data_IF_419465662594
#
_entry.id   IF_419465662594
#
_cell.length_a   1.000
_cell.length_b   1.000
_cell.length_c   1.000
_cell.angle_alpha   90.00
_cell.angle_beta   90.00
_cell.angle_gamma   90.00
#
_symmetry.space_group_name_H-M   'P 1'
#
loop_
_entity.id
_entity.type
_entity.pdbx_description
1 polymer ?
#
# COMPACT_ATOMS: atom_id res chain seq x y z
N UNK A 1 -12.15 4.71 -5.01
CA UNK A 1 -10.59 4.05 -3.87
C UNK A 1 -9.68 2.80 -4.72
N UNK A 2 -8.61 3.19 -4.95
CA UNK A 2 -7.89 2.01 -5.78
C UNK A 2 -7.34 1.33 -4.22
N UNK A 3 -7.23 -0.04 -4.33
CA UNK A 3 -6.29 -0.79 -3.42
C UNK A 3 -5.26 -1.55 -4.65
N UNK A 4 -4.23 -1.31 -4.25
CA UNK A 4 -3.47 -1.57 -4.53
C UNK A 4 -3.06 -2.96 -4.87
N UNK A 5 -2.88 -3.76 -3.48
CA UNK A 5 -2.68 -4.85 -3.11
C UNK A 5 -4.03 -5.97 -3.34
N UNK A 6 -5.42 -5.24 -3.59
CA UNK A 6 -6.18 -6.44 -4.30
C UNK A 6 -6.00 -6.25 -5.82
N UNK A 7 -5.71 -5.11 -6.46
CA UNK A 7 -5.74 -5.61 -7.75
C UNK A 7 -4.27 -6.69 -8.46
N UNK A 8 -3.32 -5.93 -7.53
CA UNK A 8 -1.89 -6.52 -7.45
C UNK A 8 -2.46 -8.73 -7.58
N UNK A 9 -3.03 -8.78 -6.59
CA UNK A 9 -4.00 -10.50 -6.32
C UNK A 9 -4.75 -10.76 -7.30
N UNK A 10 -5.28 -9.76 -7.61
CA UNK A 10 -6.01 -10.39 -9.00
C UNK A 10 -5.47 -10.42 -10.27
N UNK A 11 -4.23 -10.33 -10.20
CA UNK A 11 -3.46 -10.62 -11.71
C UNK A 11 -3.27 -9.72 -12.52
N UNK A 12 -3.44 -8.26 -12.05
CA UNK A 12 -3.22 -6.92 -12.41
C UNK A 12 -1.88 -6.36 -12.14
N UNK A 13 -1.31 -6.02 -13.49
CA UNK A 13 0.03 -5.26 -14.10
C UNK A 13 0.01 -3.66 -13.12
N UNK A 14 0.17 -3.36 -11.81
CA UNK A 14 0.05 -1.71 -11.34
C UNK A 14 0.87 -0.88 -12.02
N UNK A 15 1.93 -1.33 -12.94
CA UNK A 15 2.61 -0.42 -13.69
C UNK A 15 1.29 0.09 -14.94
N UNK A 16 0.62 -1.03 -15.31
CA UNK A 16 -0.70 -0.68 -16.50
C UNK A 16 -1.40 0.36 -15.95
N UNK A 17 -1.89 -0.43 -15.22
CA UNK A 17 -3.43 -0.15 -14.20
C UNK A 17 -3.31 1.36 -13.86
N UNK A 18 -2.48 1.89 -13.07
CA UNK A 18 -2.54 2.87 -12.32
C UNK A 18 -2.81 4.13 -12.90
N UNK A 19 -1.79 4.35 -14.37
CA UNK A 19 -1.49 5.44 -15.27
C UNK A 19 -3.00 5.12 -16.22
N UNK A 20 -3.57 3.83 -16.37
CA UNK A 20 -4.97 4.37 -16.97
C UNK A 20 -5.74 4.65 -16.44
N UNK A 21 -6.25 4.41 -14.90
CA UNK A 21 -6.97 5.03 -14.24
C UNK A 21 -7.03 6.00 -13.28
N UNK A 22 -5.59 6.59 -13.36
CA UNK A 22 -5.15 7.71 -12.73
C UNK A 22 -6.25 8.89 -12.31
N UNK A 23 -6.98 9.09 -13.12
CA UNK A 23 -7.79 10.42 -13.18
C UNK A 23 -9.24 10.24 -12.81
N UNK A 24 -9.34 8.74 -12.03
CA UNK A 24 -10.18 8.38 -11.41
C UNK A 24 -9.97 8.37 -9.85
N UNK A 25 -8.94 8.04 -9.45
CA UNK A 25 -8.16 7.25 -8.11
C UNK A 25 -9.00 8.91 -7.20
N UNK A 26 -9.86 8.38 -6.35
CA UNK A 26 -10.07 9.68 -5.49
C UNK A 26 -9.22 9.24 -3.86
N UNK A 27 -9.32 7.79 -3.74
CA UNK A 27 -8.85 7.52 -2.63
C UNK A 27 -7.85 6.47 -2.59
N UNK A 28 -6.60 6.18 -1.68
CA UNK A 28 -5.85 4.94 -2.04
C UNK A 28 -5.52 4.25 -0.99
N UNK A 29 -5.84 3.19 -0.98
CA UNK A 29 -4.88 2.02 -0.11
C UNK A 29 -3.70 1.27 -0.53
N UNK A 30 -2.78 1.78 0.42
CA UNK A 30 -1.55 1.93 -0.06
C UNK A 30 -1.10 0.59 0.72
N UNK A 31 -1.58 -0.71 0.46
CA UNK A 31 -1.20 -2.09 1.55
C UNK A 31 -0.22 -2.40 0.25
N UNK A 32 0.56 -3.47 1.06
CA UNK A 32 1.29 -4.71 0.53
C UNK A 32 1.19 -6.24 0.94
N UNK A 33 1.18 -6.95 0.41
CA UNK A 33 0.75 -8.74 0.61
C UNK A 33 1.45 -9.12 -0.15
N UNK A 34 1.16 -10.91 -0.02
CA UNK A 34 2.26 -12.30 -1.12
C UNK A 34 1.27 -12.59 -1.48
N UNK A 35 1.61 -13.16 -2.36
CA UNK A 35 0.80 -14.58 -2.72
C UNK A 35 -0.19 -14.06 -4.03
N UNK A 36 -1.35 -14.91 -4.04
CA UNK A 36 -2.57 -15.08 -4.67
C UNK A 36 -3.42 -15.03 -4.50
N UNK A 37 -4.99 -14.52 -5.45
CA UNK A 37 -5.84 -13.99 -5.22
C UNK A 37 -6.64 -15.10 -4.42
N UNK A 38 -6.14 -17.00 -4.61
CA UNK A 38 -6.69 -17.85 -3.60
C UNK A 38 -5.48 -18.33 -2.41
N UNK A 39 -4.90 -17.64 -2.19
CA UNK A 39 -3.97 -17.93 -0.77
C UNK A 39 -2.84 -16.40 -1.01
N UNK A 40 -3.20 -16.06 -0.22
CA UNK A 40 -2.34 -14.61 0.02
C UNK A 40 -2.55 -14.28 1.32
N UNK A 41 -1.44 -13.75 1.89
CA UNK A 41 -0.85 -13.48 3.46
C UNK A 41 -0.86 -11.76 3.21
N UNK A 42 -1.60 -10.94 4.37
CA UNK A 42 -1.11 -9.66 4.54
C UNK A 42 0.37 -9.89 4.98
N UNK A 43 1.09 -8.66 4.52
CA UNK A 43 2.62 -8.06 5.11
C UNK A 43 2.70 -6.98 5.87
N UNK A 44 4.10 -7.03 6.19
CA UNK A 44 4.10 -5.38 6.26
C UNK A 44 4.53 -4.34 5.48
N UNK A 45 4.06 -2.87 5.54
CA UNK A 45 4.73 -2.74 3.97
C UNK A 45 5.35 -2.90 3.27
N UNK A 46 7.11 -3.12 4.11
CA UNK A 46 8.08 -3.12 3.79
C UNK A 46 8.58 -4.41 3.29
N UNK A 47 7.97 -5.44 3.65
CA UNK A 47 8.28 -6.45 3.50
C UNK A 47 7.21 -7.67 2.35
N UNK A 48 6.47 -7.25 1.51
CA UNK A 48 5.65 -7.85 0.61
C UNK A 48 5.99 -7.96 -0.18
N UNK A 49 5.54 -8.45 -1.51
CA UNK A 49 5.83 -8.54 -3.07
C UNK A 49 5.60 -7.12 -4.02
N UNK A 50 5.10 -6.15 -3.21
CA UNK A 50 5.10 -5.07 -4.13
C UNK A 50 6.41 -3.81 -3.53
N UNK A 51 6.49 -3.46 -4.91
CA UNK A 51 7.77 -2.03 -4.43
C UNK A 51 6.87 -1.15 -4.16
N UNK A 52 6.74 -0.83 -2.84
CA UNK A 52 6.24 0.31 -2.29
C UNK A 52 6.92 1.77 -2.91
N UNK A 53 8.08 1.82 -3.08
CA UNK A 53 8.63 3.21 -3.15
C UNK A 53 8.39 3.62 -4.43
N UNK A 54 8.62 2.64 -5.05
CA UNK A 54 8.56 2.81 -7.12
C UNK A 54 6.70 3.09 -6.83
N UNK A 55 5.68 2.53 -6.91
CA UNK A 55 4.35 2.60 -6.81
C UNK A 55 4.15 4.13 -6.28
N UNK A 56 4.80 4.42 -5.05
CA UNK A 56 4.61 6.15 -4.38
C UNK A 56 4.86 7.17 -5.87
N UNK A 57 5.98 6.59 -6.21
CA UNK A 57 6.52 7.49 -7.22
C UNK A 57 5.79 7.63 -8.34
N UNK A 58 5.37 6.57 -9.02
CA UNK A 58 4.33 5.96 -9.74
C UNK A 58 3.04 6.86 -9.73
N UNK A 59 1.88 6.82 -8.62
CA UNK A 59 1.29 7.84 -8.07
C UNK A 59 1.98 9.42 -8.37
N UNK A 60 2.59 9.86 -7.72
CA UNK A 60 2.93 11.43 -8.04
C UNK A 60 3.08 11.77 -9.44
N UNK A 61 3.99 11.11 -10.10
CA UNK A 61 4.45 11.00 -12.03
C UNK A 61 2.88 10.43 -12.54
N UNK A 62 1.96 9.79 -12.06
CA UNK A 62 0.56 10.37 -12.67
C UNK A 62 -0.54 10.95 -12.61
N UNK A 63 0.27 12.09 -11.60
CA UNK A 63 -0.76 13.17 -10.99
C UNK A 63 -2.11 12.82 -9.80
N UNK A 64 -1.82 12.05 -8.90
CA UNK A 64 -2.57 10.97 -7.85
C UNK A 64 -2.42 11.98 -6.65
N UNK A 65 -3.31 12.85 -6.55
CA UNK A 65 -2.87 13.14 -5.26
C UNK A 65 -4.10 13.44 -4.55
N UNK A 66 -4.16 12.01 -3.46
CA UNK A 66 -5.60 12.22 -2.62
C UNK A 66 -5.15 11.92 -1.57
N UNK A 67 -5.85 11.41 -0.68
CA UNK A 67 -6.29 10.97 0.72
C UNK A 67 -5.34 9.28 0.54
N UNK A 68 -4.51 9.13 1.04
CA UNK A 68 -3.26 7.79 1.41
C UNK A 68 -3.70 7.09 2.89
N UNK A 69 -4.17 5.72 2.39
CA UNK A 69 -4.89 4.81 3.87
C UNK A 69 -3.74 3.57 3.66
N UNK A 70 -2.81 3.55 4.97
CA UNK A 70 -2.07 2.23 4.86
C UNK A 70 -2.83 1.10 4.50
N UNK A 71 -4.23 0.83 4.73
CA UNK A 71 -4.68 -0.18 5.03
C UNK A 71 -4.69 -1.49 5.83
N UNK A 72 -4.51 -2.58 5.51
CA UNK A 72 -4.26 -3.72 6.24
C UNK A 72 -2.79 -4.16 6.70
N UNK A 73 -2.67 -4.61 7.97
CA UNK A 73 -0.80 -4.60 8.61
C UNK A 73 -1.25 -6.20 9.58
N UNK A 74 -0.29 -7.15 8.95
CA UNK A 74 -0.23 -8.07 10.47
C UNK A 74 0.12 -7.45 11.47
N UNK A 75 -0.80 -8.53 12.88
CA UNK A 75 -0.56 -8.25 14.08
C UNK A 75 0.76 -8.54 14.33
N UNK A 76 1.46 -7.68 15.20
CA UNK A 76 2.51 -7.74 15.49
C UNK A 76 2.66 -8.37 16.84
N UNK A 77 4.01 -9.06 17.25
CA UNK A 77 4.13 -10.07 18.24
C UNK A 77 3.74 -9.30 19.92
N UNK A 78 3.33 -10.08 20.66
CA UNK A 78 2.77 -9.62 21.84
C UNK A 78 1.47 -8.70 21.70
N UNK A 79 1.11 -8.08 21.01
CA UNK A 79 0.11 -7.34 20.55
C UNK A 79 -1.41 -8.56 20.64
N UNK A 80 -2.35 -7.81 21.68
CA UNK A 80 -3.86 -8.70 21.31
C UNK A 80 -4.66 -8.40 20.11
N UNK A 81 -4.71 -9.38 19.32
CA UNK A 81 -6.06 -9.19 18.30
C UNK A 81 -7.09 -9.19 18.83
N UNK A 82 -7.85 -7.63 18.16
CA UNK A 82 -9.11 -7.05 18.19
C UNK A 82 -9.44 -6.77 17.28
N UNK A 83 -8.84 -6.51 16.07
CA UNK A 83 -9.39 -6.11 15.20
C UNK A 83 -8.45 -6.55 13.92
N UNK A 84 -7.89 -8.15 13.99
CA UNK A 84 -7.81 -8.20 12.51
C UNK A 84 -7.45 -7.45 11.23
N UNK A 85 -6.08 -7.37 10.79
CA UNK A 85 -5.47 -6.61 9.90
C UNK A 85 -5.63 -4.87 10.20
N UNK A 86 -6.26 -4.39 11.38
CA UNK A 86 -6.22 -2.98 11.60
C UNK A 86 -6.15 -2.78 13.12
N UNK A 87 -5.33 -4.24 13.86
CA UNK A 87 -4.35 -3.78 15.33
C UNK A 87 -3.75 -2.51 14.82
N UNK A 88 -3.40 -1.73 16.14
CA UNK A 88 -2.35 0.05 16.25
C UNK A 88 -1.22 -0.37 16.02
N UNK A 89 -0.15 -1.66 16.06
CA UNK A 89 0.60 -1.56 16.05
C UNK A 89 1.71 -1.69 15.02
N UNK A 90 0.92 -1.82 13.82
CA UNK A 90 1.74 -2.83 12.49
C UNK A 90 1.14 -1.37 11.92
N UNK A 91 -0.01 -0.48 12.28
CA UNK A 91 -0.32 0.56 11.31
C UNK A 91 0.19 1.68 11.60
N UNK A 92 0.95 1.98 12.73
CA UNK A 92 1.53 2.85 13.57
C UNK A 92 3.13 2.79 12.73
N UNK A 93 3.81 1.02 12.66
CA UNK A 93 5.07 1.27 11.80
C UNK A 93 4.36 1.02 10.23
N UNK A 94 3.78 1.28 9.74
CA UNK A 94 3.19 1.27 8.25
C UNK A 94 3.13 2.83 8.09
N UNK A 95 2.47 3.32 8.93
CA UNK A 95 2.06 4.95 8.91
C UNK A 95 3.62 5.86 8.66
N UNK A 96 4.77 5.37 9.33
CA UNK A 96 6.23 5.96 9.64
C UNK A 96 6.74 5.42 8.32
N UNK A 97 6.76 3.97 8.16
CA UNK A 97 6.95 3.65 6.68
C UNK A 97 6.77 4.29 5.73
N UNK A 98 5.55 4.75 5.61
CA UNK A 98 4.66 5.57 4.15
C UNK A 98 5.09 6.89 4.53
N UNK A 99 5.14 7.65 4.89
CA UNK A 99 5.92 8.61 5.74
C UNK A 99 7.51 9.49 5.53
N UNK A 100 8.07 8.10 5.20
CA UNK A 100 9.67 7.75 5.27
C UNK A 100 9.55 8.02 3.62
N UNK A 101 9.21 7.49 2.97
CA UNK A 101 9.38 7.14 1.64
C UNK A 101 8.37 8.43 0.86
N UNK A 102 7.30 8.89 1.45
CA UNK A 102 7.09 10.22 0.97
C UNK A 102 8.03 11.81 0.96
N UNK A 103 8.63 11.45 1.92
CA UNK A 103 9.51 12.51 2.51
C UNK A 103 10.56 12.21 1.21
N UNK A 104 11.17 10.57 0.89
CA UNK A 104 12.00 10.39 -0.20
C UNK A 104 11.47 11.03 -1.09
N UNK A 105 10.67 10.58 -1.56
CA UNK A 105 10.30 10.59 -3.00
C UNK A 105 10.18 12.19 -3.19
N UNK A 106 9.62 13.06 -1.95
CA UNK A 106 9.38 14.60 -2.46
C UNK A 106 10.75 15.30 -2.74
N UNK A 107 11.58 14.76 -1.88
CA UNK A 107 12.85 15.38 -2.19
C UNK A 107 13.63 14.87 -3.32
N UNK A 108 12.79 13.74 -4.37
CA UNK A 108 13.36 13.54 -5.40
C UNK A 108 13.27 14.19 -6.89
N UNK A 109 11.98 15.53 -6.10
CA UNK A 109 11.66 16.62 -7.57
C UNK A 109 12.83 17.14 -8.03
#
# INVERSE_FOLDING_TARGET
TFCQATYYMMGEDLYKVIPRLADKIMFVHFRNAAGTKVDFRETFHDNGELDMPRLLRLYRDCGVDVPIRVDHVPTMAGETVRNAGYDALGRLYALGYLRGIMETVDKEA
#
